data_IF_469737710509
#
_entry.id   IF_469737710509
#
_cell.length_a   1.000
_cell.length_b   1.000
_cell.length_c   1.000
_cell.angle_alpha   90.00
_cell.angle_beta   90.00
_cell.angle_gamma   90.00
#
_symmetry.space_group_name_H-M   'P 1'
#
loop_
_entity.id
_entity.type
_entity.pdbx_description
1 polymer ?
#
# COMPACT_ATOMS: atom_id res chain seq x y z
N UNK A 1 7.81 -28.13 -1.96
CA UNK A 1 7.28 -27.92 -0.85
C UNK A 1 6.38 -27.95 0.17
N UNK A 2 6.50 -28.38 1.54
CA UNK A 2 5.07 -28.64 2.27
C UNK A 2 4.52 -26.92 2.41
N UNK A 3 3.50 -27.09 1.90
CA UNK A 3 2.24 -26.26 2.59
C UNK A 3 2.41 -25.62 3.84
N UNK A 4 2.41 -24.93 4.37
CA UNK A 4 2.04 -24.54 5.90
C UNK A 4 0.65 -24.86 5.91
N UNK A 5 0.28 -25.33 6.97
CA UNK A 5 -1.20 -25.97 7.72
C UNK A 5 -1.25 -24.68 8.93
N UNK A 6 -1.90 -23.65 8.14
CA UNK A 6 -2.70 -22.91 9.32
C UNK A 6 -3.59 -23.07 9.62
N UNK A 7 -4.27 -22.99 11.04
CA UNK A 7 -5.37 -23.51 11.71
C UNK A 7 -6.26 -22.09 11.05
N UNK A 8 -7.79 -22.75 11.00
CA UNK A 8 -8.68 -21.45 11.19
C UNK A 8 -9.04 -20.30 11.60
N UNK A 9 -8.62 -20.93 13.19
CA UNK A 9 -8.29 -19.28 14.29
C UNK A 9 -7.46 -18.21 13.77
N UNK A 10 -5.81 -18.65 13.27
CA UNK A 10 -5.47 -17.63 12.61
C UNK A 10 -5.18 -17.42 11.56
N UNK A 11 -5.90 -17.51 10.39
CA UNK A 11 -7.00 -16.89 9.59
C UNK A 11 -7.77 -15.97 9.87
N UNK A 12 -8.96 -16.28 11.06
CA UNK A 12 -9.71 -15.34 11.50
C UNK A 12 -9.00 -14.30 12.03
N UNK A 13 -7.76 -14.43 13.31
CA UNK A 13 -7.34 -13.16 13.47
C UNK A 13 -6.49 -12.53 12.81
N UNK A 14 -5.81 -12.90 11.36
CA UNK A 14 -5.38 -12.34 10.32
C UNK A 14 -6.59 -11.37 10.04
N UNK A 15 -7.58 -11.74 9.81
CA UNK A 15 -9.01 -11.25 8.98
C UNK A 15 -9.52 -10.08 10.19
N UNK A 16 -9.29 -10.12 11.24
CA UNK A 16 -9.88 -9.17 12.47
C UNK A 16 -8.57 -8.02 12.09
N UNK A 17 -7.37 -8.06 11.90
CA UNK A 17 -6.35 -7.20 11.97
C UNK A 17 -6.29 -6.83 10.50
N UNK A 18 -6.38 -7.63 9.49
CA UNK A 18 -6.77 -6.79 8.18
C UNK A 18 -7.98 -5.54 8.59
N UNK A 19 -9.11 -6.40 9.35
CA UNK A 19 -10.27 -5.43 9.05
C UNK A 19 -9.50 -3.61 9.50
N UNK A 20 -9.57 -4.39 10.98
CA UNK A 20 -9.05 -2.80 11.66
C UNK A 20 -8.00 -1.61 10.98
N UNK A 21 -7.01 -2.13 10.67
CA UNK A 21 -6.21 -1.53 9.95
C UNK A 21 -6.59 -1.21 8.49
N UNK A 22 -7.38 -1.39 7.91
CA UNK A 22 -8.13 -1.08 6.72
C UNK A 22 -9.15 0.32 7.08
N UNK A 23 -9.56 -0.25 8.13
CA UNK A 23 -10.65 0.71 8.41
C UNK A 23 -9.73 2.54 9.06
N UNK A 24 -8.67 1.80 10.04
CA UNK A 24 -7.55 2.77 10.29
C UNK A 24 -6.79 4.11 9.09
N UNK A 25 -6.44 2.96 8.01
CA UNK A 25 -6.10 2.96 7.02
C UNK A 25 -7.10 4.58 6.12
N UNK A 26 -8.07 3.96 5.99
CA UNK A 26 -9.05 4.84 5.18
C UNK A 26 -9.68 6.13 6.05
N UNK A 27 -9.43 6.37 7.10
CA UNK A 27 -9.67 7.46 8.12
C UNK A 27 -8.39 7.75 7.82
N UNK A 28 -7.67 7.48 7.87
CA UNK A 28 -6.09 8.77 7.56
C UNK A 28 -5.98 8.84 6.32
N UNK A 29 -6.55 8.45 5.55
CA UNK A 29 -6.48 8.78 3.92
C UNK A 29 -7.63 10.20 3.66
N UNK A 30 -8.91 9.92 4.42
CA UNK A 30 -9.94 10.98 4.47
C UNK A 30 -9.70 12.26 5.16
N UNK A 31 -8.69 12.31 5.81
CA UNK A 31 -8.32 13.15 7.15
C UNK A 31 -6.96 13.98 5.93
N UNK A 32 -6.02 13.34 5.40
CA UNK A 32 -5.36 13.71 4.55
C UNK A 32 -6.18 14.42 3.39
N UNK A 33 -6.76 14.06 2.93
CA UNK A 33 -7.71 14.64 1.75
C UNK A 33 -8.17 16.00 2.35
N UNK A 34 -8.95 15.96 3.43
CA UNK A 34 -9.63 17.15 4.25
C UNK A 34 -8.68 18.53 4.33
N UNK A 35 -7.03 17.85 4.60
CA UNK A 35 -5.99 18.95 4.76
C UNK A 35 -5.31 19.07 3.67
N UNK A 36 -5.70 18.78 2.55
CA UNK A 36 -5.52 19.21 1.67
C UNK A 36 -3.83 18.55 1.00
N UNK A 37 -3.60 17.13 1.96
CA UNK A 37 -2.76 16.46 1.70
C UNK A 37 -2.66 15.40 0.64
N UNK A 38 -1.50 14.79 -0.25
CA UNK A 38 -1.82 14.18 -0.99
C UNK A 38 -1.52 12.46 0.23
N UNK A 39 -2.49 11.01 0.17
CA UNK A 39 -2.23 9.71 -0.36
C UNK A 39 -1.04 9.48 -0.58
N UNK A 40 0.87 8.96 -0.14
CA UNK A 40 1.56 8.41 -0.47
C UNK A 40 1.27 6.85 -0.34
N UNK A 41 1.80 5.71 -1.67
CA UNK A 41 1.93 4.77 -1.58
C UNK A 41 3.22 4.18 -2.03
N UNK A 42 3.60 2.76 -1.60
CA UNK A 42 4.83 1.92 -2.49
C UNK A 42 3.85 1.07 -2.81
N UNK A 43 4.03 0.98 -4.42
CA UNK A 43 3.30 -0.01 -5.30
C UNK A 43 4.57 -0.81 -5.99
N UNK A 44 5.00 -2.22 -6.18
CA UNK A 44 5.86 -2.59 -6.77
C UNK A 44 7.16 -1.59 -7.38
N UNK A 45 7.55 -1.19 -5.56
CA UNK A 45 8.88 -0.40 -6.26
C UNK A 45 8.65 1.16 -6.84
N UNK A 46 7.46 1.40 -6.80
CA UNK A 46 7.25 3.04 -7.32
C UNK A 46 6.50 3.81 -6.18
N UNK A 47 6.76 5.21 -5.96
CA UNK A 47 5.98 5.19 -5.52
C UNK A 47 4.97 6.34 -6.08
N UNK A 48 3.61 6.25 -5.45
CA UNK A 48 2.43 6.89 -5.88
C UNK A 48 1.80 7.78 -4.69
N UNK A 49 1.49 9.16 -5.47
CA UNK A 49 0.87 9.88 -4.82
C UNK A 49 -0.63 9.82 -5.40
N UNK A 50 -1.58 10.10 -4.36
CA UNK A 50 -2.71 10.17 -4.89
C UNK A 50 -2.96 11.80 -4.28
N UNK A 51 -3.48 12.85 -4.84
CA UNK A 51 -3.56 13.84 -4.80
C UNK A 51 -5.52 14.24 -4.43
N UNK A 52 -5.23 15.06 -3.71
CA UNK A 52 -6.97 14.92 -3.02
C UNK A 52 -7.88 15.44 -3.95
N UNK A 53 -7.49 16.14 -5.19
CA UNK A 53 -8.24 16.10 -6.37
C UNK A 53 -8.43 14.84 -7.41
N UNK A 54 -8.29 13.89 -6.58
CA UNK A 54 -8.19 12.36 -6.96
C UNK A 54 -7.14 12.45 -8.32
N UNK A 55 -5.89 13.43 -8.38
CA UNK A 55 -4.75 12.75 -9.63
C UNK A 55 -3.57 11.99 -8.77
N UNK A 56 -3.43 10.83 -9.74
CA UNK A 56 -2.20 10.13 -8.97
C UNK A 56 -0.64 10.37 -10.32
N UNK A 57 0.06 10.40 -9.29
CA UNK A 57 1.13 10.92 -9.60
C UNK A 57 2.25 9.73 -9.22
N UNK A 58 2.98 9.20 -10.56
CA UNK A 58 3.39 7.82 -10.32
C UNK A 58 4.97 7.80 -10.62
N UNK A 59 6.20 7.90 -9.16
CA UNK A 59 7.50 8.60 -9.30
C UNK A 59 8.00 7.55 -9.79
N UNK A 60 8.87 6.92 -10.78
CA UNK A 60 9.63 5.62 -10.68
C UNK A 60 10.76 5.98 -10.06
N UNK A 61 11.17 4.96 -9.39
CA UNK A 61 12.44 4.67 -8.70
C UNK A 61 13.43 4.77 -9.91
N UNK A 62 14.63 5.56 -10.01
CA UNK A 62 15.72 6.15 -10.54
C UNK A 62 16.50 5.18 -10.55
N UNK A 63 16.51 4.11 -9.43
CA UNK A 63 17.77 3.16 -9.48
C UNK A 63 17.22 1.60 -10.01
N UNK A 64 16.11 1.66 -10.94
CA UNK A 64 16.05 0.46 -11.40
C UNK A 64 17.42 0.42 -12.60
N UNK A 65 18.12 -0.33 -12.10
CA UNK A 65 19.19 -0.67 -12.51
C UNK A 65 19.44 -0.64 -14.08
N UNK A 66 20.39 -0.02 -14.56
CA UNK A 66 21.09 0.35 -15.79
C UNK A 66 22.27 -0.86 -15.54
N UNK A 67 21.72 -2.40 -15.02
CA UNK A 67 22.84 -3.22 -15.65
C UNK A 67 22.43 -3.62 -17.10
N UNK A 68 22.62 -3.55 -17.76
CA UNK A 68 23.40 -3.37 -19.24
C UNK A 68 22.96 -4.68 -19.82
N UNK A 69 21.88 -4.75 -20.79
CA UNK A 69 21.67 -5.62 -21.53
C UNK A 69 22.86 -5.80 -22.88
N UNK A 70 23.94 -5.72 -23.26
CA UNK A 70 23.88 -7.46 -23.78
C UNK A 70 24.33 -8.37 -22.83
#
# INVERSE_FOLDING_TARGET
MKKPNLSCETYEQTMEIIRIGNRAVRHAQEENHRLGLPNIYSRNGKIIYEMPNGEIIVKKNSHSNEKQKP
#
